data_IF_690841656063
#
_entry.id   IF_690841656063
#
_cell.length_a   1.000
_cell.length_b   1.000
_cell.length_c   1.000
_cell.angle_alpha   90.00
_cell.angle_beta   90.00
_cell.angle_gamma   90.00
#
_symmetry.space_group_name_H-M   'P 1'
#
loop_
_entity.id
_entity.type
_entity.pdbx_description
1 polymer ?
#
# COMPACT_ATOMS: atom_id res chain seq x y z
N UNK A 1 18.34 12.64 -11.38
CA UNK A 1 18.93 11.41 -10.74
C UNK A 1 18.27 10.24 -11.41
N UNK A 2 18.85 9.04 -12.01
CA UNK A 2 18.63 8.18 -12.50
C UNK A 2 18.12 7.34 -12.08
N UNK A 3 16.54 6.79 -11.42
CA UNK A 3 16.38 5.53 -10.57
C UNK A 3 16.68 4.47 -11.71
N UNK A 4 17.97 3.89 -11.88
CA UNK A 4 18.29 2.74 -11.60
C UNK A 4 17.83 1.58 -10.86
N UNK A 5 16.00 1.41 -11.01
CA UNK A 5 15.84 0.59 -9.69
C UNK A 5 16.40 -0.92 -9.65
N UNK A 6 16.83 -1.29 -8.74
CA UNK A 6 17.25 -2.29 -8.36
C UNK A 6 19.05 -2.96 -9.34
N UNK A 7 19.50 -1.86 -9.25
CA UNK A 7 21.27 -1.97 -8.70
C UNK A 7 21.93 -1.72 -7.48
N UNK A 8 21.25 -1.42 -6.41
CA UNK A 8 21.40 -1.82 -4.92
C UNK A 8 19.98 -2.04 -4.27
N UNK A 9 19.95 -2.96 -3.29
CA UNK A 9 18.84 -3.02 -2.42
C UNK A 9 18.54 -2.17 -1.92
N UNK A 10 19.93 -1.46 -1.13
CA UNK A 10 19.92 0.08 -0.20
C UNK A 10 18.87 1.09 -0.66
N UNK A 11 18.68 1.28 -1.99
CA UNK A 11 18.53 2.30 -2.75
C UNK A 11 16.77 2.01 -2.94
N UNK A 12 16.66 0.85 -3.13
CA UNK A 12 15.37 0.34 -3.51
C UNK A 12 14.24 0.87 -1.77
N UNK A 13 14.93 -0.05 -1.02
CA UNK A 13 14.72 0.31 0.58
C UNK A 13 13.78 1.72 0.95
N UNK A 14 15.21 2.77 0.46
CA UNK A 14 15.33 3.83 0.72
C UNK A 14 13.79 4.60 -0.06
N UNK A 15 14.05 4.32 -1.04
CA UNK A 15 12.97 4.43 -2.08
C UNK A 15 11.87 3.99 -1.46
N UNK A 16 11.53 2.96 -1.13
CA UNK A 16 9.93 2.38 -0.20
C UNK A 16 9.90 2.76 0.55
N UNK A 17 10.58 3.46 2.04
CA UNK A 17 10.20 4.30 2.82
C UNK A 17 10.09 5.61 2.20
N UNK A 18 10.50 6.53 1.50
CA UNK A 18 9.72 7.65 1.35
C UNK A 18 8.66 8.06 0.72
N UNK A 19 8.55 6.00 -0.37
CA UNK A 19 6.97 6.29 -1.09
C UNK A 19 5.88 6.05 0.36
N UNK A 20 6.36 5.32 1.22
CA UNK A 20 5.75 5.11 2.58
C UNK A 20 5.23 6.01 3.57
N UNK A 21 6.31 6.83 3.81
CA UNK A 21 5.85 8.21 4.33
C UNK A 21 4.73 9.15 3.73
N UNK A 22 5.23 9.54 2.31
CA UNK A 22 4.61 10.35 1.63
C UNK A 22 3.25 10.02 1.42
N UNK A 23 2.98 8.24 1.07
CA UNK A 23 1.50 7.89 1.01
C UNK A 23 0.51 7.84 2.25
N UNK A 24 1.43 7.35 2.94
CA UNK A 24 0.85 7.45 4.35
C UNK A 24 0.46 8.72 5.28
N UNK A 25 0.87 9.88 4.59
CA UNK A 25 0.52 11.35 5.01
C UNK A 25 -1.21 11.31 4.74
N UNK A 26 -2.06 11.02 5.88
CA UNK A 26 -3.29 11.93 5.69
C UNK A 26 -3.71 13.43 5.42
N UNK A 27 -2.92 14.06 5.91
CA UNK A 27 -3.54 15.56 6.27
C UNK A 27 -2.37 16.67 5.42
N UNK A 28 -1.45 16.44 5.38
CA UNK A 28 -0.27 16.85 4.80
C UNK A 28 -0.73 17.27 2.93
N UNK A 29 -1.45 16.38 2.47
CA UNK A 29 -1.39 16.48 1.43
C UNK A 29 -2.44 17.83 0.86
N UNK A 30 -3.54 17.80 1.55
CA UNK A 30 -4.81 18.72 1.64
C UNK A 30 -4.46 20.27 2.08
N UNK A 31 -4.13 19.91 3.72
CA UNK A 31 -3.82 21.38 4.07
C UNK A 31 -2.58 22.08 4.12
N UNK A 32 -1.36 21.51 3.75
CA UNK A 32 0.05 22.40 4.26
C UNK A 32 0.77 22.04 2.46
N UNK A 33 1.19 21.26 1.74
CA UNK A 33 1.95 21.03 1.16
C UNK A 33 1.19 20.39 -0.07
N UNK A 34 0.59 20.30 -0.38
CA UNK A 34 0.09 19.68 -1.60
C UNK A 34 0.81 19.81 -3.16
N UNK A 35 1.13 21.08 -3.35
CA UNK A 35 2.46 21.32 -4.38
C UNK A 35 3.02 20.20 -4.28
N UNK A 36 3.88 19.82 -2.84
CA UNK A 36 4.72 18.79 -2.72
C UNK A 36 4.10 17.80 -3.51
N UNK A 37 3.37 17.31 -2.84
CA UNK A 37 2.43 15.74 -3.19
C UNK A 37 2.08 15.71 -4.47
N UNK A 38 1.43 16.40 -5.28
CA UNK A 38 0.96 16.87 -6.70
C UNK A 38 2.37 16.59 -7.22
N UNK A 39 4.05 17.05 -7.06
CA UNK A 39 5.11 16.58 -7.77
C UNK A 39 5.79 15.39 -7.58
N UNK A 40 5.52 15.05 -6.24
CA UNK A 40 5.80 13.61 -5.74
C UNK A 40 5.04 12.40 -6.62
N UNK A 41 3.72 12.29 -6.34
CA UNK A 41 2.79 11.96 -7.29
C UNK A 41 3.24 11.76 -9.28
N UNK A 42 3.55 12.65 -9.55
CA UNK A 42 3.97 12.96 -11.11
C UNK A 42 5.18 12.18 -10.97
N UNK A 43 6.49 12.30 -9.90
CA UNK A 43 7.48 11.56 -10.26
C UNK A 43 7.24 10.15 -10.15
N UNK A 44 6.54 9.58 -8.96
CA UNK A 44 5.97 8.23 -9.24
C UNK A 44 5.21 7.76 -10.14
N UNK A 45 4.20 8.74 -11.07
CA UNK A 45 3.89 7.98 -12.06
C UNK A 45 5.11 7.81 -12.99
N UNK A 46 5.86 8.70 -13.56
CA UNK A 46 6.95 8.54 -14.39
C UNK A 46 7.76 7.66 -14.08
N UNK A 47 8.34 7.41 -13.07
CA UNK A 47 9.15 6.03 -12.31
C UNK A 47 8.33 4.75 -12.56
N UNK A 48 6.98 4.78 -12.16
CA UNK A 48 6.67 2.93 -12.43
C UNK A 48 6.38 3.15 -14.45
N UNK A 49 5.61 3.87 -14.87
CA UNK A 49 5.58 3.99 -15.93
C UNK A 49 6.50 3.32 -16.81
N UNK A 50 7.62 4.13 -16.69
CA UNK A 50 8.75 3.35 -17.57
C UNK A 50 9.63 2.05 -16.48
N UNK A 51 9.46 2.05 -15.60
CA UNK A 51 9.76 0.61 -15.18
C UNK A 51 8.84 -0.40 -15.59
N UNK A 52 7.59 -0.18 -15.74
CA UNK A 52 7.15 -1.13 -16.24
C UNK A 52 6.78 -1.71 -17.79
N UNK A 53 7.01 -0.29 -18.66
CA UNK A 53 7.12 -0.37 -19.80
C UNK A 53 8.47 -0.99 -20.08
N UNK A 54 9.59 -1.01 -19.55
CA UNK A 54 10.99 -1.08 -20.20
C UNK A 54 10.72 -2.99 -19.77
N UNK A 55 9.97 -3.78 -19.15
CA UNK A 55 9.70 -5.07 -18.96
C UNK A 55 8.86 -5.16 -20.35
N UNK A 56 7.68 -4.85 -20.57
CA UNK A 56 7.11 -5.31 -21.83
C UNK A 56 7.84 -4.66 -22.73
N UNK A 57 9.00 -4.04 -23.39
CA UNK A 57 9.40 -4.38 -24.33
C UNK A 57 11.34 -5.22 -24.34
N UNK A 58 11.35 -5.72 -23.50
CA UNK A 58 12.53 -6.22 -23.54
C UNK A 58 11.91 -7.95 -23.20
N UNK A 59 11.80 -8.18 -24.12
CA UNK A 59 11.22 -9.73 -23.83
C UNK A 59 12.73 -10.51 -23.66
N UNK A 60 13.24 -10.15 -23.55
CA UNK A 60 15.12 -11.22 -23.08
C UNK A 60 15.25 -10.83 -21.82
N UNK A 61 15.02 -11.24 -20.75
CA UNK A 61 15.90 -12.07 -19.43
C UNK A 61 17.19 -11.36 -18.85
N UNK A 62 17.44 -9.87 -19.16
CA UNK A 62 18.07 -9.05 -18.06
C UNK A 62 17.79 -7.79 -17.72
N UNK A 63 16.30 -7.67 -17.71
CA UNK A 63 16.13 -6.66 -16.84
C UNK A 63 15.06 -6.57 -15.71
N UNK A 64 13.58 -7.90 -16.12
CA UNK A 64 12.77 -9.21 -15.58
C UNK A 64 13.31 -8.65 -14.07
N UNK A 65 14.45 -8.58 -13.49
CA UNK A 65 15.58 -9.18 -12.20
C UNK A 65 14.72 -7.79 -11.45
N UNK A 66 14.34 -6.75 -11.75
CA UNK A 66 14.10 -5.42 -11.24
C UNK A 66 12.60 -5.53 -10.88
N UNK A 67 11.63 -6.34 -11.16
CA UNK A 67 10.58 -6.60 -10.90
C UNK A 67 9.83 -7.91 -10.11
N UNK A 68 10.07 -8.02 -8.90
CA UNK A 68 9.93 -9.71 -8.37
C UNK A 68 8.48 -9.47 -8.79
N UNK A 69 8.10 -11.11 -9.12
CA UNK A 69 6.66 -10.92 -8.98
C UNK A 69 5.77 -10.89 -7.75
N UNK A 70 6.46 -10.30 -6.61
CA UNK A 70 5.68 -9.69 -5.62
C UNK A 70 5.52 -8.33 -5.76
N UNK A 71 6.15 -7.82 -6.14
CA UNK A 71 5.05 -6.00 -7.20
C UNK A 71 3.51 -6.51 -7.34
N UNK A 72 3.19 -7.45 -8.62
CA UNK A 72 2.44 -7.99 -9.15
C UNK A 72 1.07 -8.18 -8.10
N UNK A 73 1.58 -8.87 -6.76
CA UNK A 73 0.80 -9.05 -5.77
C UNK A 73 -0.24 -8.41 -5.42
N UNK A 74 -1.57 -8.32 -5.35
CA UNK A 74 -2.56 -7.76 -4.64
C UNK A 74 -1.87 -7.12 -2.87
N UNK A 75 -0.84 -8.17 -2.52
CA UNK A 75 -0.62 -8.20 -1.41
C UNK A 75 0.26 -7.38 -1.19
N UNK A 76 0.85 -6.29 -1.94
CA UNK A 76 2.69 -5.85 -2.08
C UNK A 76 2.39 -4.36 -1.67
N UNK A 77 3.55 -4.33 -0.57
CA UNK A 77 2.85 -2.61 0.27
C UNK A 77 2.73 -1.25 -0.98
N UNK A 78 3.19 -1.65 -2.13
CA UNK A 78 2.71 -0.38 -3.26
C UNK A 78 0.99 -0.43 -3.16
N UNK A 79 0.22 -1.72 -3.08
CA UNK A 79 -1.07 -2.04 -4.02
C UNK A 79 -1.59 -1.51 -2.41
N UNK A 80 -1.40 -1.60 -0.83
CA UNK A 80 -1.70 -1.12 -0.08
C UNK A 80 -2.20 -0.01 0.64
N UNK A 81 -0.54 1.21 0.09
CA UNK A 81 0.10 2.34 0.19
C UNK A 81 -1.05 2.96 -1.07
N UNK A 82 -1.24 2.62 -2.02
CA UNK A 82 -1.94 3.71 -2.97
C UNK A 82 -3.48 3.42 -2.75
N UNK A 83 -4.49 2.08 -2.49
CA UNK A 83 -5.36 1.96 -2.43
C UNK A 83 -5.91 2.99 -1.20
N UNK A 84 -5.18 3.25 -0.10
CA UNK A 84 -5.81 4.23 0.95
C UNK A 84 -5.07 5.60 0.94
N UNK A 85 -4.24 5.68 -0.04
CA UNK A 85 -3.99 6.78 -0.81
C UNK A 85 -4.93 7.51 -1.29
N UNK A 86 -5.27 6.71 -2.14
CA UNK A 86 -6.59 6.92 -3.36
C UNK A 86 -7.58 7.24 -2.75
N UNK A 87 -8.33 6.57 -2.09
CA UNK A 87 -9.68 6.14 -1.26
C UNK A 87 -9.23 7.69 -0.26
N UNK A 88 -8.19 8.41 0.40
CA UNK A 88 -8.19 9.47 1.12
C UNK A 88 -8.31 10.32 0.38
N UNK A 89 -8.16 10.68 -1.00
CA UNK A 89 -7.60 12.10 -2.14
C UNK A 89 -9.47 11.78 -2.83
N UNK A 90 -10.10 10.63 -2.50
CA UNK A 90 -11.69 11.00 -3.28
C UNK A 90 -12.04 11.06 -2.13
N UNK A 91 -12.64 10.57 -0.99
CA UNK A 91 -13.30 11.06 0.06
C UNK A 91 -13.22 12.59 0.75
N UNK A 92 -11.93 13.36 -0.30
CA UNK A 92 -11.34 14.53 0.25
C UNK A 92 -12.41 16.14 0.31
N UNK A 93 -13.03 16.55 0.75
CA UNK A 93 -14.27 17.25 0.77
C UNK A 93 -13.52 18.81 -0.17
N UNK A 94 -12.21 18.85 -0.02
CA UNK A 94 -11.54 19.40 -0.78
C UNK A 94 -9.95 18.93 -1.14
N UNK A 95 -9.57 19.56 -2.35
CA UNK A 95 -8.37 18.64 -3.13
C UNK A 95 -8.08 19.41 -4.25
N UNK A 96 -6.45 20.24 -4.19
CA UNK A 96 -6.33 20.71 -4.88
C UNK A 96 -5.56 19.59 -6.57
N UNK A 97 -6.63 20.58 -7.36
CA UNK A 97 -7.52 19.81 -8.63
C UNK A 97 -5.80 18.73 -9.61
N UNK A 98 -4.55 19.57 -9.34
CA UNK A 98 -3.48 19.09 -9.97
C UNK A 98 -3.22 17.44 -9.01
N UNK A 99 -3.28 18.10 -8.07
CA UNK A 99 -2.99 16.20 -6.96
C UNK A 99 -4.44 15.35 -7.55
N UNK A 100 -5.62 15.92 -7.51
CA UNK A 100 -6.49 14.82 -8.12
C UNK A 100 -6.28 14.10 -9.89
N UNK A 101 -5.71 15.12 -10.47
CA UNK A 101 -5.41 14.74 -11.42
C UNK A 101 -4.67 13.36 -11.74
N UNK A 102 -3.13 14.14 -11.37
CA UNK A 102 -2.52 12.73 -11.22
C UNK A 102 -2.56 11.78 -10.44
N UNK A 103 -3.27 12.30 -9.52
CA UNK A 103 -3.94 11.01 -8.52
C UNK A 103 -4.27 10.05 -9.32
N UNK A 104 -5.21 10.03 -10.38
CA UNK A 104 -5.83 9.31 -10.91
C UNK A 104 -5.10 9.10 -11.83
N UNK A 105 -4.33 9.64 -12.75
CA UNK A 105 -3.20 9.19 -13.60
C UNK A 105 -2.81 8.19 -12.84
N UNK A 106 -2.46 7.63 -11.85
CA UNK A 106 -1.50 7.30 -11.04
C UNK A 106 -2.49 5.73 -10.95
N UNK A 107 -3.55 6.11 -10.58
CA UNK A 107 -4.41 4.94 -10.33
C UNK A 107 -4.48 4.01 -11.63
N UNK A 108 -4.93 4.70 -12.50
CA UNK A 108 -5.05 4.31 -14.15
C UNK A 108 -3.81 4.01 -14.28
N UNK A 109 -2.83 4.40 -14.40
CA UNK A 109 -1.58 3.24 -14.79
C UNK A 109 -1.36 2.49 -14.00
N UNK A 110 -1.19 2.10 -12.77
CA UNK A 110 -1.84 0.93 -11.81
C UNK A 110 -2.45 -0.21 -12.64
N UNK A 111 -3.49 0.21 -12.50
CA UNK A 111 -4.64 -1.06 -12.82
C UNK A 111 -4.87 -1.28 -14.53
N UNK A 112 -4.21 -0.23 -15.10
CA UNK A 112 -4.27 -1.04 -16.63
C UNK A 112 -2.58 -1.54 -16.33
N UNK A 113 -1.77 -1.71 -16.09
CA UNK A 113 -0.28 -2.03 -15.68
C UNK A 113 -0.06 -3.97 -15.28
N UNK A 114 -0.83 -3.90 -13.90
CA UNK A 114 -0.83 -4.51 -13.08
C UNK A 114 -2.11 -5.18 -12.81
N UNK A 115 -2.99 -4.66 -13.25
CA UNK A 115 -4.59 -5.89 -13.20
C UNK A 115 -5.43 -5.55 -11.51
N UNK A 116 -4.23 -4.63 -11.16
CA UNK A 116 -5.34 -3.84 -9.55
C UNK A 116 -6.75 -3.67 -10.11
N UNK A 117 -7.54 -3.71 -8.89
CA UNK A 117 -8.60 -3.46 -8.70
C UNK A 117 -8.77 -2.04 -7.24
N UNK A 118 -8.31 -0.96 -7.52
CA UNK A 118 -7.96 -0.13 -6.50
C UNK A 118 -9.58 1.58 -6.27
N UNK A 119 -10.61 0.23 -6.74
CA UNK A 119 -11.86 1.04 -6.61
C UNK A 119 -12.72 1.03 -5.20
N UNK A 120 -13.25 1.69 -4.78
CA UNK A 120 -14.42 1.22 -3.54
C UNK A 120 -15.37 0.38 -4.25
N UNK A 121 -15.42 -1.19 -4.18
CA UNK A 121 -16.92 -1.46 -4.34
C UNK A 121 -17.80 -0.44 -3.79
N UNK A 122 -18.96 -0.15 -4.78
CA UNK A 122 -19.95 0.45 -4.78
C UNK A 122 -20.85 -0.14 -3.00
N UNK A 123 -21.10 1.20 -2.48
CA UNK A 123 -21.28 1.76 -0.85
C UNK A 123 -22.12 0.44 -0.11
N UNK A 124 -23.00 -0.90 -0.92
CA UNK A 124 -23.62 -1.74 -0.96
C UNK A 124 -23.09 -3.09 -0.75
N UNK A 125 -21.91 -3.41 -0.23
CA UNK A 125 -21.52 -5.08 -0.08
C UNK A 125 -20.99 -4.68 1.39
N UNK A 126 -21.93 -4.95 1.84
CA UNK A 126 -21.27 -5.58 3.52
C UNK A 126 -21.14 -6.82 3.46
N UNK A 127 -20.05 -7.49 3.38
CA UNK A 127 -19.88 -8.81 3.62
C UNK A 127 -18.24 -8.06 3.49
N UNK A 128 -17.82 -8.85 5.11
CA UNK A 128 -16.65 -9.55 5.54
C UNK A 128 -15.25 -8.70 5.30
N UNK A 129 -14.57 -7.62 5.88
CA UNK A 129 -13.35 -7.69 6.73
C UNK A 129 -12.90 -9.39 6.61
N UNK A 130 -12.21 -9.99 6.26
CA UNK A 130 -11.33 -10.86 6.80
C UNK A 130 -10.45 -10.02 7.39
N UNK A 131 -10.89 -10.28 8.86
CA UNK A 131 -9.50 -9.63 9.96
C UNK A 131 -8.60 -10.56 9.73
N UNK A 132 -7.29 -10.18 9.62
CA UNK A 132 -5.81 -10.46 9.61
C UNK A 132 -6.13 -10.58 10.97
N UNK A 133 -6.04 -11.82 11.36
CA UNK A 133 -5.94 -12.45 13.00
C UNK A 133 -4.47 -12.67 13.24
N UNK A 134 -3.62 -12.11 12.36
CA UNK A 134 -1.98 -12.14 12.77
C UNK A 134 -1.30 -11.80 13.67
N UNK A 135 -2.21 -10.56 14.63
CA UNK A 135 -1.83 -9.61 15.32
C UNK A 135 -3.11 -10.28 17.05
N UNK A 136 -4.01 -11.25 17.20
CA UNK A 136 -4.88 -11.55 18.06
C UNK A 136 -3.63 -11.93 19.39
N UNK A 137 -3.95 -11.72 20.26
CA UNK A 137 -3.14 -12.08 21.65
C UNK A 137 -3.67 -13.35 22.09
N UNK A 138 -2.65 -14.11 22.29
CA UNK A 138 -2.82 -15.30 22.63
C UNK A 138 -3.02 -15.29 24.36
N UNK A 139 -4.21 -15.88 24.76
CA UNK A 139 -4.76 -15.74 25.88
C UNK A 139 -4.06 -17.23 26.35
N UNK A 140 -3.08 -17.37 27.22
CA UNK A 140 -2.96 -18.51 28.07
C UNK A 140 -4.09 -18.38 29.04
N UNK A 141 -4.43 -19.21 29.61
CA UNK A 141 -5.29 -20.25 30.73
C UNK A 141 -4.43 -20.27 31.83
N UNK A 142 -3.87 -19.49 32.48
CA UNK A 142 -3.36 -19.82 33.57
C UNK A 142 -4.19 -20.85 34.56
N UNK A 143 -4.26 -21.92 34.77
CA UNK A 143 -4.98 -22.65 35.44
C UNK A 143 -4.98 -22.50 36.89
N UNK A 144 -5.81 -22.03 37.58
CA UNK A 144 -5.64 -21.37 38.63
C UNK A 144 -5.97 -22.68 39.96
N UNK A 145 -5.44 -22.88 40.69
CA UNK A 145 -4.75 -23.47 41.71
C UNK A 145 -6.54 -23.97 42.71
N UNK A 146 -6.93 -24.93 42.17
CA UNK A 146 -8.56 -25.33 42.83
C UNK A 146 -8.33 -25.43 44.36
N UNK A 147 -7.90 -24.47 45.32
CA UNK A 147 -8.32 -24.26 46.69
C UNK A 147 -9.47 -24.64 47.00
N UNK A 148 -9.51 -26.10 47.83
CA UNK A 148 -10.38 -26.00 49.03
C UNK A 148 -11.65 -25.88 49.52
N UNK A 149 -12.19 -26.98 49.61
CA UNK A 149 -13.19 -27.35 50.86
C UNK A 149 -13.79 -28.88 50.52
N UNK A 150 -13.83 -29.47 51.26
CA UNK A 150 -14.14 -29.64 53.19
C UNK A 150 -14.29 -31.12 53.14
N UNK A 151 -13.30 -32.24 54.43
CA UNK A 151 -14.11 -33.27 54.22
C UNK A 151 -14.88 -33.28 55.14
N UNK A 152 -16.29 -33.91 54.75
CA UNK A 152 -17.13 -34.68 55.87
C UNK A 152 -17.26 -35.65 55.73
N UNK A 153 -16.89 -36.20 57.33
CA UNK A 153 -17.46 -37.62 57.56
C UNK A 153 -17.76 -37.75 59.42
N UNK A 154 -18.59 -38.46 59.71
CA UNK A 154 -19.31 -38.21 61.06
C UNK A 154 -18.11 -38.76 61.85
#
# INVERSE_FOLDING_TARGET
>A
MNLQMGQSLEAFMQWKSLVSLLLGCTEAPFRTRSQLFTKFIKVIYYQLKYGLQKDRSVGEAGASALLDDSWFSSDSFLHCLCKDFFSLVEDASIVDGDLLSWTRKLKELLENSLGWELQPKSAVDGIYFEEDDEYAPVIEMLEEPSGGSEHMTA
#
